data_IF_437888166419
#
_entry.id   IF_437888166419
#
_cell.length_a   1.000
_cell.length_b   1.000
_cell.length_c   1.000
_cell.angle_alpha   90.00
_cell.angle_beta   90.00
_cell.angle_gamma   90.00
#
_symmetry.space_group_name_H-M   'P 1'
#
loop_
_entity.id
_entity.type
_entity.pdbx_description
1 polymer ?
#
# COMPACT_ATOMS: atom_id res chain seq x y z
N UNK A 1 4.52 4.17 4.48
CA UNK A 1 4.51 2.82 5.30
C UNK A 1 5.10 2.45 6.68
N UNK A 2 5.61 3.64 7.47
CA UNK A 2 6.21 4.06 8.77
C UNK A 2 5.18 3.91 9.79
N UNK A 3 4.05 4.27 9.40
CA UNK A 3 2.70 4.19 10.44
C UNK A 3 2.34 2.47 10.71
N UNK A 4 2.46 1.77 9.52
CA UNK A 4 1.94 0.30 9.55
C UNK A 4 3.07 -0.54 10.66
N UNK A 5 4.48 -0.11 10.23
CA UNK A 5 5.87 -0.35 10.99
C UNK A 5 5.48 -0.53 12.18
N UNK A 6 5.24 0.61 12.65
CA UNK A 6 5.08 1.25 14.27
C UNK A 6 3.79 0.50 14.79
N UNK A 7 2.37 -0.05 14.13
CA UNK A 7 1.07 -0.12 14.92
C UNK A 7 2.25 -1.89 15.17
N UNK A 8 2.90 -2.51 14.09
CA UNK A 8 3.19 -3.70 13.94
C UNK A 8 3.65 -4.21 15.07
N UNK A 9 4.94 -3.12 15.35
CA UNK A 9 5.58 -2.87 16.59
C UNK A 9 4.75 -2.68 18.29
N UNK A 10 4.13 -1.75 17.40
CA UNK A 10 3.00 -2.00 19.06
C UNK A 10 2.30 -3.48 19.69
N UNK A 11 1.54 -3.66 17.97
CA UNK A 11 1.01 -5.00 18.83
C UNK A 11 1.80 -6.26 19.24
N UNK A 12 2.73 -6.39 18.59
CA UNK A 12 3.93 -7.70 18.77
C UNK A 12 4.87 -7.59 19.66
N UNK A 13 5.08 -6.57 20.11
CA UNK A 13 6.50 -6.40 21.44
C UNK A 13 5.72 -5.85 22.33
N UNK A 14 5.32 -6.57 23.00
CA UNK A 14 4.59 -6.34 24.07
C UNK A 14 5.81 -6.13 25.72
N UNK A 15 6.94 -6.75 25.38
CA UNK A 15 8.00 -6.52 26.34
C UNK A 15 8.60 -5.14 26.20
N UNK A 16 8.37 -4.24 26.17
CA UNK A 16 9.09 -3.10 25.98
C UNK A 16 10.04 -2.22 27.57
N UNK A 17 11.46 -1.67 27.37
CA UNK A 17 11.72 -1.11 28.62
C UNK A 17 11.12 0.22 28.58
N UNK A 18 10.30 0.52 27.92
CA UNK A 18 9.53 1.97 27.75
C UNK A 18 7.89 1.68 27.48
N UNK A 19 7.51 3.26 27.69
CA UNK A 19 5.92 2.94 27.48
C UNK A 19 5.63 4.30 26.40
N UNK A 20 4.86 3.62 24.99
CA UNK A 20 4.84 4.49 24.44
C UNK A 20 3.77 5.41 24.56
N UNK A 21 3.21 7.04 24.41
CA UNK A 21 2.12 7.25 24.64
C UNK A 21 1.46 7.90 23.90
N UNK A 22 1.95 7.65 22.38
CA UNK A 22 0.63 8.17 21.43
C UNK A 22 1.67 7.85 19.91
N UNK A 23 1.10 7.32 19.08
CA UNK A 23 1.33 7.23 17.55
C UNK A 23 1.02 8.19 16.99
N UNK A 24 1.45 9.03 15.90
CA UNK A 24 1.04 9.88 14.98
C UNK A 24 1.41 9.52 13.60
N UNK A 25 0.51 9.12 12.71
CA UNK A 25 1.06 8.68 11.21
C UNK A 25 0.48 9.99 10.65
N UNK A 26 1.29 9.90 9.22
CA UNK A 26 1.30 11.43 8.16
C UNK A 26 1.26 9.78 7.19
N UNK A 27 -0.04 10.04 6.29
CA UNK A 27 -0.20 9.44 4.90
C UNK A 27 -0.05 7.83 5.05
N UNK A 28 -0.29 7.46 6.16
CA UNK A 28 -0.07 6.11 6.06
C UNK A 28 -1.47 5.19 5.44
N UNK A 29 -0.84 4.38 4.69
CA UNK A 29 -1.94 3.54 4.16
C UNK A 29 -2.83 2.48 4.89
N UNK A 30 -3.36 2.91 6.02
CA UNK A 30 -3.45 1.73 7.15
C UNK A 30 -4.89 0.77 6.23
N UNK A 31 -5.77 1.32 5.61
CA UNK A 31 -6.59 0.41 4.59
C UNK A 31 -6.02 -0.05 3.16
N UNK A 32 -4.57 -0.29 2.85
CA UNK A 32 -3.78 -0.19 1.43
C UNK A 32 -4.20 0.50 0.67
N UNK A 33 -3.60 0.60 -0.40
CA UNK A 33 -3.57 1.84 -1.83
C UNK A 33 -4.32 0.89 -2.88
N UNK A 34 -5.16 1.33 -3.79
CA UNK A 34 -5.20 1.19 -5.36
C UNK A 34 -4.42 1.35 -6.23
N UNK A 35 -3.35 2.04 -5.84
CA UNK A 35 -2.18 2.17 -6.65
C UNK A 35 -1.83 0.51 -6.81
N UNK A 36 -1.22 -0.14 -5.49
CA UNK A 36 -0.24 -1.08 -5.08
C UNK A 36 -1.57 -2.15 -5.52
N UNK A 37 -2.81 -2.03 -5.59
CA UNK A 37 -3.63 -3.50 -5.98
C UNK A 37 -3.26 -3.56 -7.85
N UNK A 38 -3.54 -2.21 -8.25
CA UNK A 38 -3.24 -2.60 -9.59
C UNK A 38 -1.50 -3.23 -9.66
N UNK A 39 -0.41 -2.56 -9.41
CA UNK A 39 0.83 -2.80 -9.69
C UNK A 39 0.86 -4.57 -9.86
N UNK A 40 0.25 -5.08 -8.49
CA UNK A 40 -0.17 -6.30 -8.04
C UNK A 40 -0.86 -6.92 -9.22
N UNK A 41 -1.82 -6.57 -9.98
CA UNK A 41 -2.67 -7.47 -10.91
C UNK A 41 -2.63 -7.05 -12.31
N UNK A 42 -1.40 -6.13 -12.48
CA UNK A 42 -0.89 -6.07 -13.69
C UNK A 42 0.54 -6.14 -13.87
N UNK A 43 1.42 -5.80 -12.79
CA UNK A 43 2.54 -6.23 -13.28
C UNK A 43 3.37 -7.40 -12.37
N UNK A 44 2.57 -8.01 -11.36
CA UNK A 44 2.85 -9.25 -10.93
C UNK A 44 3.88 -9.04 -9.36
N UNK A 45 4.07 -7.62 -9.49
CA UNK A 45 4.82 -6.73 -8.18
C UNK A 45 4.11 -7.67 -7.10
N UNK A 46 4.83 -8.35 -5.90
CA UNK A 46 4.10 -8.57 -4.35
C UNK A 46 3.89 -9.62 -4.46
N UNK A 47 3.71 -10.17 -5.94
CA UNK A 47 2.75 -12.03 -5.90
C UNK A 47 3.42 -12.86 -5.42
N UNK A 48 4.57 -12.86 -4.77
CA UNK A 48 5.35 -13.67 -3.66
C UNK A 48 4.59 -14.39 -2.61
N UNK A 49 3.99 -15.37 -2.74
CA UNK A 49 3.01 -16.05 -1.74
C UNK A 49 1.55 -15.59 -0.56
N UNK A 50 0.83 -14.94 -2.42
CA UNK A 50 -0.27 -14.13 -1.66
C UNK A 50 -1.38 -15.32 -0.95
N UNK A 51 -1.54 -16.99 -1.05
CA UNK A 51 -1.96 -17.79 -0.63
C UNK A 51 -1.89 -18.23 0.55
N UNK A 52 -0.62 -17.54 0.99
CA UNK A 52 -0.70 -18.05 2.45
C UNK A 52 -1.23 -17.43 3.78
N UNK A 53 -1.56 -15.81 3.26
CA UNK A 53 -2.36 -14.95 4.10
C UNK A 53 -3.55 -15.09 4.29
N UNK A 54 -3.90 -15.44 3.12
CA UNK A 54 -5.56 -14.93 2.75
C UNK A 54 -6.87 -16.21 3.58
N UNK A 55 -7.34 -16.41 3.96
CA UNK A 55 -8.43 -16.89 4.45
C UNK A 55 -9.00 -17.42 3.16
N UNK A 56 -8.90 -18.86 3.32
CA UNK A 56 -9.28 -19.57 1.98
C UNK A 56 -10.74 -19.23 2.59
N UNK A 57 -11.55 -18.57 1.62
CA UNK A 57 -13.30 -18.80 1.24
C UNK A 57 -13.61 -19.70 0.38
N UNK A 58 -13.83 -20.93 1.14
CA UNK A 58 -14.50 -22.08 1.04
C UNK A 58 -15.70 -22.00 -0.31
N UNK A 59 -14.87 -22.14 -1.38
CA UNK A 59 -15.69 -22.66 -2.97
C UNK A 59 -14.64 -22.42 -3.61
N UNK A 60 -13.87 -23.38 -4.50
CA UNK A 60 -13.66 -23.85 -5.52
C UNK A 60 -12.55 -24.66 -5.22
N UNK A 61 -12.97 -26.49 -5.24
CA UNK A 61 -11.91 -27.28 -5.31
C UNK A 61 -11.11 -27.53 -6.81
N UNK A 62 -9.81 -26.91 -6.56
CA UNK A 62 -8.53 -28.06 -7.53
C UNK A 62 -7.69 -28.50 -7.08
N UNK A 63 -7.09 -29.08 -7.23
CA UNK A 63 -6.07 -30.57 -6.81
C UNK A 63 -5.08 -30.08 -6.77
N UNK A 64 -4.57 -30.13 -5.67
CA UNK A 64 -2.78 -29.98 -5.33
C UNK A 64 -1.60 -30.79 -6.69
N UNK A 65 -1.30 -30.13 -7.15
CA UNK A 65 -0.27 -30.70 -8.08
C UNK A 65 1.33 -30.24 -7.33
N UNK A 66 2.10 -31.09 -6.85
CA UNK A 66 3.42 -30.68 -6.95
C UNK A 66 4.48 -30.06 -7.44
N UNK A 67 5.43 -29.13 -6.85
CA UNK A 67 6.26 -28.02 -7.95
C UNK A 67 6.91 -28.97 -8.80
N UNK A 68 6.59 -28.51 -9.95
CA UNK A 68 7.80 -29.25 -11.32
C UNK A 68 8.54 -27.49 -11.94
N UNK A 69 9.71 -27.50 -11.58
CA UNK A 69 10.71 -26.52 -12.12
C UNK A 69 9.61 -25.97 -13.90
N UNK A 70 9.56 -24.97 -14.13
CA UNK A 70 9.02 -25.16 -15.26
C UNK A 70 9.91 -23.80 -15.77
N UNK A 71 10.45 -23.83 -17.11
CA UNK A 71 11.37 -22.93 -17.66
C UNK A 71 11.12 -21.67 -18.15
N UNK A 72 11.63 -20.58 -17.82
CA UNK A 72 12.11 -18.98 -18.40
C UNK A 72 11.51 -19.38 -19.96
N UNK A 73 9.98 -18.92 -19.59
CA UNK A 73 9.71 -18.98 -21.34
C UNK A 73 9.76 -17.31 -21.34
N UNK A 74 10.17 -16.30 -22.15
CA UNK A 74 10.08 -14.74 -22.27
C UNK A 74 8.67 -14.68 -23.57
N UNK A 75 8.47 -14.31 -22.47
CA UNK A 75 6.91 -13.83 -23.65
C UNK A 75 7.12 -12.43 -23.90
N UNK A 76 7.82 -12.29 -25.24
CA UNK A 76 7.44 -11.68 -26.12
C UNK A 76 6.18 -10.49 -26.35
N UNK A 77 6.35 -9.54 -25.86
CA UNK A 77 4.51 -8.54 -25.61
C UNK A 77 4.84 -7.97 -26.65
N UNK A 78 4.30 -7.41 -27.95
CA UNK A 78 3.65 -6.70 -29.27
C UNK A 78 3.85 -5.33 -28.43
N UNK A 79 5.42 -4.57 -29.44
CA UNK A 79 5.31 -2.94 -29.09
C UNK A 79 3.67 -2.59 -30.01
N UNK A 80 3.30 -1.82 -29.03
CA UNK A 80 2.63 -0.53 -29.35
C UNK A 80 2.69 0.22 -27.66
N UNK A 81 2.70 1.56 -27.78
CA UNK A 81 2.13 2.56 -26.86
C UNK A 81 3.37 2.56 -26.08
N UNK A 82 3.41 4.46 -25.52
CA UNK A 82 4.82 5.29 -24.79
C UNK A 82 4.98 4.91 -23.01
N UNK A 83 4.04 3.63 -22.94
CA UNK A 83 3.45 3.32 -21.28
C UNK A 83 4.95 2.80 -20.57
N UNK A 84 5.92 2.10 -21.67
CA UNK A 84 6.91 0.98 -21.60
C UNK A 84 8.01 1.67 -20.60
N UNK A 85 8.10 3.41 -20.46
CA UNK A 85 9.08 4.24 -20.04
C UNK A 85 8.65 4.40 -18.71
N UNK A 86 7.49 4.83 -18.93
CA UNK A 86 6.80 5.12 -17.33
C UNK A 86 6.92 4.25 -16.44
N UNK A 87 6.30 2.92 -16.91
CA UNK A 87 6.26 1.42 -16.12
C UNK A 87 7.60 1.29 -15.69
N UNK A 88 8.49 1.20 -16.40
CA UNK A 88 10.06 0.72 -15.80
C UNK A 88 10.26 1.97 -14.82
N UNK A 89 10.39 3.26 -14.67
CA UNK A 89 10.29 4.03 -13.72
C UNK A 89 9.64 4.41 -12.31
N UNK A 90 8.50 3.68 -12.76
CA UNK A 90 7.66 3.53 -11.67
C UNK A 90 8.07 1.43 -11.05
N UNK A 91 8.04 0.97 -11.74
CA UNK A 91 8.64 -0.34 -11.14
C UNK A 91 9.70 -0.27 -10.45
N UNK A 92 10.72 0.25 -11.26
CA UNK A 92 12.39 0.48 -10.42
C UNK A 92 11.99 1.19 -9.23
N UNK A 93 11.32 2.19 -9.10
CA UNK A 93 10.79 2.47 -7.63
C UNK A 93 10.10 1.89 -6.48
N UNK A 94 9.27 0.65 -7.28
CA UNK A 94 7.97 -0.01 -6.96
C UNK A 94 8.32 -1.02 -6.63
N UNK A 95 9.64 -1.65 -6.88
CA UNK A 95 10.27 -3.35 -7.12
C UNK A 95 10.70 -3.68 -5.57
N UNK A 96 10.08 -3.18 -4.92
CA UNK A 96 10.32 -3.89 -3.36
C UNK A 96 9.54 -4.65 -3.22
N UNK A 97 9.58 -5.91 -2.11
CA UNK A 97 8.91 -6.82 -1.68
C UNK A 97 7.59 -6.55 -0.67
N UNK A 98 8.45 -5.31 0.38
CA UNK A 98 7.72 -4.77 0.99
C UNK A 98 6.48 -4.15 0.15
N UNK A 99 6.20 -3.80 -1.14
CA UNK A 99 4.52 -2.89 -1.32
C UNK A 99 3.46 -3.90 -1.41
N UNK A 100 3.96 -5.06 -1.59
CA UNK A 100 2.67 -6.61 -1.47
C UNK A 100 2.09 -6.17 -0.01
N UNK A 101 2.60 -5.12 1.19
CA UNK A 101 1.69 -5.43 2.65
C UNK A 101 1.15 -4.13 2.51
N UNK A 102 1.28 -3.71 0.82
CA UNK A 102 0.22 -2.35 0.80
C UNK A 102 -0.92 -2.30 0.25
N UNK A 103 -1.01 -3.64 0.14
CA UNK A 103 -2.48 -3.66 -1.04
C UNK A 103 -3.55 -3.77 -0.13
N UNK A 104 -4.59 -3.17 -0.76
CA UNK A 104 -5.82 -3.33 0.02
C UNK A 104 -6.60 -4.69 1.07
N UNK A 105 -6.19 -5.63 0.07
CA UNK A 105 -6.68 -7.12 0.91
C UNK A 105 -5.56 -7.47 2.08
N UNK A 106 -4.39 -7.08 1.70
CA UNK A 106 -3.13 -7.65 2.44
C UNK A 106 -4.02 -6.47 4.24
N UNK A 107 -3.55 -5.03 3.76
CA UNK A 107 -4.31 -4.45 4.98
C UNK A 107 -5.30 -4.55 5.76
N UNK A 108 -6.30 -4.80 5.02
CA UNK A 108 -7.56 -4.82 5.69
C UNK A 108 -8.06 -6.18 6.41
N UNK A 109 -7.28 -7.25 5.75
CA UNK A 109 -7.91 -8.80 5.75
C UNK A 109 -6.69 -9.98 6.80
N UNK A 110 -5.94 -9.34 6.70
CA UNK A 110 -4.40 -9.46 7.39
C UNK A 110 -3.71 -8.82 8.30
N UNK A 111 -3.49 -7.42 7.88
CA UNK A 111 -2.75 -7.08 8.83
C UNK A 111 -3.65 -6.35 9.74
N UNK A 112 -4.44 -5.77 9.51
CA UNK A 112 -4.96 -4.82 10.84
C UNK A 112 -6.17 -5.88 11.75
N UNK A 113 -6.68 -7.49 11.28
CA UNK A 113 -7.13 -8.18 12.33
C UNK A 113 -6.17 -8.70 12.73
N UNK A 114 -4.79 -8.81 12.78
CA UNK A 114 -3.28 -9.52 13.22
C UNK A 114 -2.78 -7.80 14.41
N UNK A 115 -2.87 -6.82 14.01
CA UNK A 115 -2.47 -5.71 14.49
C UNK A 115 -3.00 -4.92 15.19
N UNK A 116 -3.75 -5.41 15.95
CA UNK A 116 -4.74 -4.49 17.39
C UNK A 116 -4.20 -3.51 17.78
N UNK A 117 -5.16 -2.41 18.06
CA UNK A 117 -4.62 -1.29 18.79
C UNK A 117 -4.87 -1.68 20.14
N UNK A 118 -3.07 -1.03 20.77
CA UNK A 118 -2.94 -1.37 22.48
C UNK A 118 -3.82 -0.16 22.95
N UNK A 119 -4.70 -0.28 24.04
CA UNK A 119 -5.88 0.38 24.56
C UNK A 119 -4.93 1.66 25.32
N UNK A 120 -3.71 1.31 25.71
CA UNK A 120 -2.81 2.43 26.45
C UNK A 120 -2.00 3.29 25.50
N UNK A 121 -2.12 3.64 23.96
CA UNK A 121 -1.39 4.21 22.89
C UNK A 121 -2.09 4.78 22.67
N UNK A 122 -2.26 6.70 22.46
CA UNK A 122 -2.97 7.63 22.07
C UNK A 122 -2.84 7.45 20.42
N UNK A 123 -3.89 7.32 19.03
CA UNK A 123 -3.30 7.28 18.17
C UNK A 123 -4.04 8.27 17.46
N UNK A 124 -2.95 8.87 16.54
CA UNK A 124 -3.67 9.90 15.55
C UNK A 124 -2.74 10.08 13.87
N UNK A 125 -3.83 9.97 13.20
CA UNK A 125 -3.52 10.44 11.92
C UNK A 125 -3.57 11.45 11.52
N UNK A 126 -2.79 12.16 10.07
CA UNK A 126 -3.23 12.89 9.25
C UNK A 126 -2.73 12.47 7.91
N UNK A 127 -3.68 12.87 6.55
CA UNK A 127 -3.74 12.61 5.27
C UNK A 127 -3.79 13.50 4.72
N UNK A 128 -3.27 13.28 3.47
CA UNK A 128 -2.55 14.67 2.36
C UNK A 128 -4.02 14.62 1.06
N UNK A 129 -4.56 15.73 0.84
CA UNK A 129 -5.09 15.62 -0.67
C UNK A 129 -4.03 16.64 -1.45
N UNK A 130 -4.29 16.88 -2.43
CA UNK A 130 -3.77 18.10 -3.45
C UNK A 130 -4.99 18.06 -5.31
N UNK A 131 -4.92 18.88 -5.72
CA UNK A 131 -5.22 18.80 -6.87
C UNK A 131 -4.60 18.93 -8.00
N UNK A 132 -3.88 17.64 -8.78
CA UNK A 132 -3.30 17.35 -9.40
C UNK A 132 -3.35 18.71 -10.58
N UNK A 133 -1.83 19.73 -10.94
CA UNK A 133 -1.75 20.18 -11.84
C UNK A 133 -1.08 19.87 -12.99
N UNK A 134 -1.30 19.60 -14.37
CA UNK A 134 -0.35 19.05 -15.32
C UNK A 134 0.51 19.22 -15.20
N UNK A 135 1.38 19.37 -14.31
CA UNK A 135 2.66 19.45 -13.95
C UNK A 135 3.47 18.59 -12.89
N UNK A 136 2.26 17.94 -11.83
CA UNK A 136 2.94 16.78 -11.10
C UNK A 136 2.82 15.04 -11.95
N UNK A 137 3.08 15.44 -13.22
CA UNK A 137 3.04 14.11 -14.03
C UNK A 137 3.43 12.95 -14.22
N UNK A 138 3.91 12.44 -12.41
CA UNK A 138 4.35 11.59 -11.89
C UNK A 138 3.57 10.46 -10.81
N UNK A 139 2.50 11.46 -10.77
CA UNK A 139 1.66 10.95 -9.29
C UNK A 139 0.00 11.60 -10.08
N UNK A 140 0.13 11.94 -11.50
CA UNK A 140 -1.13 12.15 -12.00
C UNK A 140 -2.22 10.99 -12.15
N UNK A 141 -1.22 10.28 -12.94
CA UNK A 141 -2.33 8.48 -12.90
C UNK A 141 -2.37 7.92 -12.03
N UNK A 142 -1.62 7.81 -10.71
CA UNK A 142 -1.96 7.21 -9.77
C UNK A 142 -2.85 7.53 -9.39
N UNK A 143 -2.67 8.91 -8.92
CA UNK A 143 -3.65 9.67 -7.49
C UNK A 143 -5.08 10.06 -8.56
N UNK A 144 -5.33 9.73 -9.86
CA UNK A 144 -6.28 9.17 -10.88
C UNK A 144 -7.14 8.37 -10.48
N UNK A 145 -6.11 7.11 -10.04
CA UNK A 145 -6.93 6.11 -9.93
C UNK A 145 -7.38 5.98 -8.61
N UNK A 146 -6.72 6.65 -7.64
CA UNK A 146 -6.66 6.39 -6.54
C UNK A 146 -8.41 7.31 -6.51
N UNK A 147 -8.24 8.09 -6.37
CA UNK A 147 -9.62 9.56 -7.08
C UNK A 147 -10.78 8.34 -7.46
N UNK A 148 -10.85 7.71 -8.54
CA UNK A 148 -11.60 6.98 -8.91
C UNK A 148 -12.37 5.93 -7.99
N UNK A 149 -11.55 5.49 -7.54
CA UNK A 149 -12.02 4.44 -6.25
C UNK A 149 -12.32 4.86 -4.80
N UNK A 150 -11.26 5.81 -4.18
CA UNK A 150 -11.69 6.22 -3.07
C UNK A 150 -11.64 7.93 -2.77
N UNK A 151 -11.54 8.50 -3.61
CA UNK A 151 -11.36 10.34 -3.54
C UNK A 151 -10.53 10.80 -3.25
N UNK A 152 -10.65 11.62 -2.62
CA UNK A 152 -9.40 12.34 -2.46
C UNK A 152 -8.15 12.03 -2.10
N UNK A 153 -6.71 12.11 -2.18
CA UNK A 153 -5.45 11.55 -1.91
C UNK A 153 -4.58 12.19 -2.34
N UNK A 154 -3.37 11.60 -2.23
CA UNK A 154 -2.02 12.82 -2.06
C UNK A 154 -1.21 12.12 -3.26
N UNK A 155 -1.98 10.86 -4.53
CA UNK A 155 -1.13 10.54 -5.19
C UNK A 155 -1.12 9.12 -5.21
N UNK A 156 -0.90 8.51 -4.20
CA UNK A 156 -0.70 7.63 -3.66
C UNK A 156 -1.63 6.88 -2.78
N UNK A 157 -2.10 7.29 -1.73
CA UNK A 157 -2.83 6.95 -0.97
C UNK A 157 -3.67 8.01 -0.64
N UNK A 158 -5.18 7.36 -0.31
CA UNK A 158 -6.31 8.13 -0.50
C UNK A 158 -6.53 8.60 1.07
N UNK A 159 -7.05 9.35 1.56
CA UNK A 159 -7.69 10.36 2.93
C UNK A 159 -7.87 9.27 3.52
N UNK A 160 -8.95 8.43 2.68
CA UNK A 160 -9.77 7.52 3.37
C UNK A 160 -9.20 6.75 4.35
N UNK A 161 -7.97 6.05 3.38
CA UNK A 161 -6.69 5.43 3.57
C UNK A 161 -5.91 5.29 4.80
N UNK A 162 -5.71 6.97 5.05
CA UNK A 162 -4.74 7.49 5.93
C UNK A 162 -5.66 7.66 7.60
N UNK A 163 -6.72 7.57 7.55
CA UNK A 163 -7.20 7.60 8.40
C UNK A 163 -7.28 6.48 9.52
N UNK A 164 -6.51 6.97 10.65
CA UNK A 164 -6.43 5.96 11.85
C UNK A 164 -6.70 6.63 13.31
N UNK A 165 -7.47 5.93 13.79
CA UNK A 165 -7.55 6.26 15.06
C UNK A 165 -8.33 8.00 15.21
N UNK A 166 -7.62 8.65 16.00
CA UNK A 166 -8.56 10.15 16.03
C UNK A 166 -7.27 11.16 14.32
N UNK A 167 -8.65 11.04 13.75
CA UNK A 167 -8.39 12.29 12.26
C UNK A 167 -7.97 13.29 12.64
N UNK A 168 -6.69 14.34 12.71
CA UNK A 168 -6.35 15.63 13.25
C UNK A 168 -7.17 16.36 11.75
N UNK A 169 -6.16 16.14 10.50
CA UNK A 169 -6.68 17.33 9.58
C UNK A 169 -5.87 16.50 8.05
N UNK A 170 -6.90 16.76 6.89
CA UNK A 170 -6.45 16.64 5.44
C UNK A 170 -5.14 18.22 5.51
N UNK A 171 -4.29 17.32 4.93
CA UNK A 171 -2.92 18.41 4.42
C UNK A 171 -2.93 19.30 3.14
N UNK A 172 -3.20 20.27 2.63
CA UNK A 172 -2.41 20.55 1.13
C UNK A 172 -1.29 20.22 0.60
N UNK A 173 -1.23 18.69 0.41
CA UNK A 173 0.26 18.71 0.02
C UNK A 173 -0.17 17.15 -1.06
N UNK A 174 1.21 16.74 -1.69
CA UNK A 174 1.07 15.79 -2.57
C UNK A 174 2.16 14.84 -1.94
N UNK A 175 2.60 13.39 -2.23
CA UNK A 175 2.87 12.54 -1.41
C UNK A 175 4.34 12.55 -1.30
N UNK A 176 4.93 13.77 -2.06
CA UNK A 176 6.19 14.35 -2.17
C UNK A 176 7.07 15.58 -1.10
N UNK A 177 5.51 16.34 -1.39
CA UNK A 177 5.85 17.72 -0.71
C UNK A 177 5.76 17.07 0.99
N UNK A 178 5.49 15.62 1.40
CA UNK A 178 5.43 15.10 3.02
C UNK A 178 6.99 14.44 2.60
N UNK A 179 7.59 14.02 1.99
CA UNK A 179 8.68 13.39 2.18
C UNK A 179 10.07 14.34 2.58
N UNK A 180 9.92 15.56 2.01
CA UNK A 180 11.17 16.99 2.17
C UNK A 180 12.15 16.61 0.83
N UNK A 181 11.92 16.06 -0.18
CA UNK A 181 12.49 15.61 -1.48
C UNK A 181 11.84 17.02 -2.23
N UNK A 182 12.67 17.67 -2.19
CA UNK A 182 12.35 18.83 -3.27
C UNK A 182 13.46 18.94 -4.35
#
# INVERSE_FOLDING_TARGET
MGGLDCRHLLANNHNRPYHVQSLTTICTPHRGSPVMDWFRDHMGLGSKNYAAWCPVTESSTIPVQKPQSRNQTILTIPTTHKWVKLDKLILDYLDAPAYAHLTTDFCNNYFNPNTPDDPTVKYYSYGASTKFTTWSSLLNIPGKMVYEKEGENDGIVSVKSAQWGTYIKTLEADHWDLSGKR
#
